data_IF_623356672128
#
_entry.id   IF_623356672128
#
_cell.length_a   1.000
_cell.length_b   1.000
_cell.length_c   1.000
_cell.angle_alpha   90.00
_cell.angle_beta   90.00
_cell.angle_gamma   90.00
#
_symmetry.space_group_name_H-M   'P 1'
#
loop_
_entity.id
_entity.type
_entity.pdbx_description
1 polymer ?
#
# COMPACT_ATOMS: atom_id res chain seq x y z
N UNK A 1 19.22 1.28 4.01
CA UNK A 1 18.05 0.55 3.69
C UNK A 1 18.23 -0.23 2.43
N UNK A 2 18.19 -1.76 1.99
CA UNK A 2 18.00 -2.23 1.20
C UNK A 2 17.09 -2.86 0.40
N UNK A 3 16.85 -3.50 -0.59
CA UNK A 3 15.63 -3.77 -1.11
C UNK A 3 15.30 -4.81 -0.11
N UNK A 4 16.50 -5.83 -0.15
CA UNK A 4 16.17 -7.04 0.69
C UNK A 4 15.67 -6.97 2.34
N UNK A 5 15.45 -5.96 2.38
CA UNK A 5 15.02 -5.27 3.98
C UNK A 5 14.19 -4.86 4.07
N UNK A 6 13.61 -4.54 3.14
CA UNK A 6 12.15 -4.21 2.99
C UNK A 6 10.82 -5.39 2.36
N UNK A 7 10.19 -5.56 3.43
CA UNK A 7 8.72 -5.98 2.83
C UNK A 7 7.92 -5.40 3.16
N UNK A 8 6.48 -5.50 1.79
CA UNK A 8 5.58 -4.85 1.85
C UNK A 8 4.52 -5.72 1.97
N UNK A 9 3.38 -5.79 2.79
CA UNK A 9 1.85 -6.48 3.02
C UNK A 9 0.68 -5.54 2.16
N UNK A 10 0.18 -6.43 1.90
CA UNK A 10 -1.10 -5.42 1.16
C UNK A 10 -2.43 -6.00 1.31
N UNK A 11 -3.18 -6.00 1.87
CA UNK A 11 -4.93 -6.41 2.13
C UNK A 11 -5.72 -5.63 1.51
N UNK A 12 -6.97 -5.94 0.76
CA UNK A 12 -7.60 -5.51 0.63
C UNK A 12 -7.73 -3.91 0.80
N UNK A 13 -7.85 -3.49 2.45
CA UNK A 13 -7.67 -2.22 2.63
C UNK A 13 -6.86 -1.66 3.52
N UNK A 14 -5.76 -2.38 3.60
CA UNK A 14 -4.69 -1.83 3.89
C UNK A 14 -3.20 -2.20 3.47
N UNK A 15 -2.10 -1.29 4.11
CA UNK A 15 -0.45 -1.70 3.47
C UNK A 15 0.26 -1.44 4.45
N UNK A 16 1.29 -2.76 4.88
CA UNK A 16 2.65 -2.63 5.72
C UNK A 16 3.58 -2.57 5.10
N UNK A 17 4.34 -1.67 5.64
CA UNK A 17 6.10 -1.62 5.01
C UNK A 17 6.96 -1.92 6.31
N UNK A 18 7.72 -2.90 6.32
CA UNK A 18 8.43 -3.56 7.42
C UNK A 18 9.95 -2.80 6.81
N UNK A 19 10.96 -2.77 7.60
CA UNK A 19 12.13 -2.43 7.20
C UNK A 19 13.15 -3.00 7.85
N UNK A 20 13.70 -3.64 8.15
CA UNK A 20 14.56 -4.20 9.07
C UNK A 20 15.90 -4.59 8.88
N UNK A 21 16.72 -3.91 9.68
CA UNK A 21 18.47 -4.06 9.86
C UNK A 21 19.21 -4.71 11.08
N UNK A 22 20.26 -4.84 11.49
CA UNK A 22 20.83 -4.97 12.60
C UNK A 22 20.61 -4.14 13.63
N UNK A 23 20.87 -2.73 13.09
CA UNK A 23 20.77 -1.35 14.04
C UNK A 23 19.31 -0.61 14.06
N UNK A 24 18.44 -1.07 12.85
CA UNK A 24 16.97 -0.33 12.67
C UNK A 24 15.86 -1.60 12.47
N UNK A 25 14.86 -1.37 13.05
CA UNK A 25 13.60 -1.91 12.87
C UNK A 25 12.94 -0.82 12.81
N UNK A 26 12.16 -0.87 10.90
CA UNK A 26 10.86 0.09 11.01
C UNK A 26 9.51 -0.83 10.78
N UNK A 27 8.30 0.00 11.01
CA UNK A 27 6.94 -0.59 10.82
C UNK A 27 5.86 0.07 10.31
N UNK A 28 5.67 1.02 9.52
CA UNK A 28 4.16 1.23 8.99
C UNK A 28 2.88 0.81 8.25
N UNK A 29 1.87 1.08 8.63
CA UNK A 29 0.97 0.41 8.13
C UNK A 29 -0.19 2.07 8.08
N UNK A 30 -1.03 1.36 7.13
CA UNK A 30 -1.42 2.43 6.39
C UNK A 30 -2.76 2.01 5.92
N UNK A 31 -4.03 2.74 6.34
CA UNK A 31 -5.54 2.32 5.89
C UNK A 31 -5.80 2.96 4.76
N UNK A 32 -6.47 2.15 3.57
CA UNK A 32 -7.09 2.84 2.82
C UNK A 32 -8.49 3.09 2.50
N UNK A 33 -8.59 4.00 2.01
CA UNK A 33 -10.18 4.46 2.28
C UNK A 33 -11.07 3.86 1.59
N UNK A 34 -10.31 2.85 0.37
CA UNK A 34 -10.85 2.23 -0.62
C UNK A 34 -10.52 0.95 -0.85
N UNK A 35 -11.59 -0.34 -1.09
CA UNK A 35 -10.85 -0.83 -1.78
C UNK A 35 -9.58 -1.79 -2.78
N UNK A 36 -8.40 -2.38 -2.85
CA UNK A 36 -7.76 -2.46 -4.19
C UNK A 36 -7.34 -3.81 -4.44
N UNK A 37 -6.97 -4.03 -5.19
CA UNK A 37 -6.54 -4.96 -6.12
C UNK A 37 -5.14 -5.44 -5.23
N UNK A 38 -5.32 -6.60 -4.54
CA UNK A 38 -3.49 -6.99 -3.79
C UNK A 38 -3.11 -7.85 -4.93
N UNK A 39 -3.23 -8.56 -5.70
CA UNK A 39 -3.20 -9.70 -6.71
C UNK A 39 -2.50 -8.17 -7.83
N UNK A 40 -3.14 -7.66 -8.03
CA UNK A 40 -2.34 -6.90 -8.96
C UNK A 40 -1.21 -5.69 -8.53
N UNK A 41 -1.19 -5.49 -7.04
CA UNK A 41 -0.29 -4.43 -6.13
C UNK A 41 1.46 -4.87 -6.78
N UNK A 42 2.17 -3.70 -6.95
CA UNK A 42 3.15 -3.32 -7.49
C UNK A 42 4.21 -2.48 -6.39
N UNK A 43 5.62 -3.15 -6.12
CA UNK A 43 5.93 -2.43 -5.29
C UNK A 43 7.56 -2.34 -6.14
N UNK A 44 8.32 -0.93 -6.13
CA UNK A 44 10.01 -0.83 -6.24
C UNK A 44 10.47 0.24 -5.50
N UNK A 45 11.33 -0.57 -5.22
CA UNK A 45 12.52 0.28 -4.62
C UNK A 45 13.68 0.77 -5.62
N UNK A 46 14.06 2.70 -5.24
CA UNK A 46 15.01 2.42 -6.00
C UNK A 46 15.81 3.71 -5.34
N UNK A 47 16.61 3.89 -5.15
CA UNK A 47 17.47 5.70 -4.61
C UNK A 47 16.87 5.71 -3.49
N UNK A 48 16.09 4.84 -2.19
CA UNK A 48 16.05 4.84 -0.99
C UNK A 48 14.57 5.12 -0.81
N UNK A 49 13.72 5.14 -1.90
CA UNK A 49 12.38 5.57 -1.82
C UNK A 49 11.51 4.15 -2.30
N UNK A 50 10.31 3.78 -1.45
CA UNK A 50 9.86 2.70 -1.83
C UNK A 50 8.24 3.62 -3.03
N UNK A 51 8.40 2.90 -3.79
CA UNK A 51 7.37 3.00 -4.76
C UNK A 51 6.54 2.15 -4.93
N UNK A 52 4.67 2.01 -4.65
CA UNK A 52 3.86 0.96 -4.10
C UNK A 52 2.51 1.31 -5.21
N UNK A 53 2.43 0.94 -6.05
CA UNK A 53 1.24 1.09 -7.26
C UNK A 53 0.20 0.07 -6.59
N UNK A 54 -1.01 0.45 -6.00
CA UNK A 54 -1.94 -0.57 -5.38
C UNK A 54 -2.84 -0.14 -6.48
N UNK A 55 -4.16 -0.79 -7.71
CA UNK A 55 -5.04 -0.41 -8.41
C UNK A 55 -6.28 -0.65 -7.50
N UNK A 56 -7.08 0.12 -7.60
CA UNK A 56 -8.70 0.23 -7.27
C UNK A 56 -9.22 -1.20 -6.98
N UNK A 57 -9.58 -1.95 -6.26
CA UNK A 57 -10.42 -3.48 -6.94
C UNK A 57 -11.63 -3.38 -7.94
N UNK A 58 -12.52 -1.93 -7.68
CA UNK A 58 -13.55 -1.73 -8.33
C UNK A 58 -13.12 -0.13 -8.32
N UNK A 59 -14.18 0.55 -10.06
CA UNK A 59 -13.85 2.10 -10.12
C UNK A 59 -14.75 2.78 -8.92
N UNK A 60 -14.64 3.88 -8.81
CA UNK A 60 -15.23 4.74 -7.50
C UNK A 60 -15.81 5.88 -8.70
N UNK A 61 -17.70 4.92 -8.23
CA UNK A 61 -18.34 6.07 -8.96
C UNK A 61 -19.58 6.39 -8.07
N UNK A 62 -19.34 7.63 -7.63
CA UNK A 62 -20.42 8.31 -6.76
C UNK A 62 -21.86 8.14 -7.46
N UNK A 63 -22.87 8.36 -6.55
CA UNK A 63 -23.96 7.96 -7.30
C UNK A 63 -24.52 9.47 -6.25
N UNK A 64 -24.75 10.31 -7.05
CA UNK A 64 -26.15 11.67 -6.90
C UNK A 64 -27.37 10.78 -6.31
N UNK A 65 -27.97 11.51 -4.98
CA UNK A 65 -28.78 10.99 -4.22
C UNK A 65 -29.84 12.57 -4.33
N UNK A 66 -31.41 12.56 -4.53
CA UNK A 66 -32.09 13.77 -4.09
C UNK A 66 -31.85 13.99 -2.49
N UNK A 67 -31.93 15.14 -2.00
CA UNK A 67 -32.51 15.37 -0.98
C UNK A 67 -34.03 15.45 -0.85
N UNK A 68 -34.88 15.15 0.23
CA UNK A 68 -35.76 15.35 0.66
C UNK A 68 -36.15 16.83 1.58
#
# INVERSE_FOLDING_TARGET
MEKKDIQVNVSEQSFCVRGSREDIDFLGCWSLAHPVNEEKAKAKYKNGLLYAIMPLKKPLKGKKIPVE
#
